data_IF_862076335000
#
_entry.id   IF_862076335000
#
_cell.length_a   1.000
_cell.length_b   1.000
_cell.length_c   1.000
_cell.angle_alpha   90.00
_cell.angle_beta   90.00
_cell.angle_gamma   90.00
#
_symmetry.space_group_name_H-M   'P 1'
#
loop_
_entity.id
_entity.type
_entity.pdbx_description
1 polymer ?
#
# COMPACT_ATOMS: atom_id res chain seq x y z
N UNK A 1 -10.89 -4.06 6.21
CA UNK A 1 -11.21 -3.63 4.45
C UNK A 1 -11.06 -4.54 3.78
N UNK A 2 -11.38 -4.71 2.56
CA UNK A 2 -10.92 -5.96 1.47
C UNK A 2 -10.76 -4.28 0.33
N UNK A 3 -9.88 -4.68 -0.76
CA UNK A 3 -9.74 -3.96 -1.60
C UNK A 3 -9.83 -4.86 -3.03
N UNK A 4 -10.38 -4.55 -3.98
CA UNK A 4 -10.59 -5.50 -5.44
C UNK A 4 -9.67 -4.91 -5.63
N UNK A 5 -8.87 -5.47 -6.82
CA UNK A 5 -7.68 -5.19 -7.56
C UNK A 5 -7.58 -4.83 -8.51
N UNK A 6 -8.98 -4.74 -9.25
CA UNK A 6 -9.96 -4.38 -10.29
C UNK A 6 -10.42 -2.88 -10.24
N UNK A 7 -10.55 -2.94 -9.41
CA UNK A 7 -11.09 -0.93 -8.74
C UNK A 7 -9.75 -0.32 -8.52
N UNK A 8 -10.82 1.09 -8.73
CA UNK A 8 -9.97 2.42 -8.01
C UNK A 8 -10.43 2.91 -6.79
N UNK A 9 -11.63 2.37 -5.98
CA UNK A 9 -11.98 2.63 -5.44
C UNK A 9 -11.14 3.11 -3.82
N UNK A 10 -10.30 2.44 -3.33
CA UNK A 10 -9.06 2.51 -2.61
C UNK A 10 -7.86 2.67 -3.13
N UNK A 11 -7.78 3.58 -4.11
CA UNK A 11 -6.21 4.10 -4.24
C UNK A 11 -6.01 4.81 -3.34
N UNK A 12 -4.99 5.13 -3.23
CA UNK A 12 -3.94 6.30 -1.84
C UNK A 12 -4.87 7.15 -1.31
N UNK A 13 -5.58 8.25 -2.74
CA UNK A 13 -5.92 9.19 -2.61
C UNK A 13 -7.73 9.34 -2.20
N UNK A 14 -7.91 8.22 -2.12
CA UNK A 14 -9.53 8.03 -1.55
C UNK A 14 -9.85 8.55 -0.15
N UNK A 15 -11.33 9.27 -0.04
CA UNK A 15 -11.67 9.72 1.29
C UNK A 15 -12.05 8.49 2.23
N UNK A 16 -12.12 7.13 1.91
CA UNK A 16 -12.59 6.22 2.56
C UNK A 16 -11.82 6.13 3.13
N UNK A 17 -9.53 6.38 3.00
CA UNK A 17 -8.75 5.83 4.25
C UNK A 17 -9.25 6.58 5.36
N UNK A 18 -9.73 8.12 5.23
CA UNK A 18 -9.98 9.21 6.80
C UNK A 18 -11.23 9.63 7.44
N UNK A 19 -12.21 9.18 6.55
CA UNK A 19 -13.72 9.17 6.48
C UNK A 19 -14.04 8.15 7.71
N UNK A 20 -15.71 8.47 7.93
CA UNK A 20 -16.25 7.28 8.70
C UNK A 20 -17.08 6.62 7.73
N UNK A 21 -17.07 6.78 6.67
CA UNK A 21 -17.78 6.11 5.09
C UNK A 21 -17.80 5.15 5.34
N UNK A 22 -18.73 3.65 5.53
CA UNK A 22 -18.64 2.51 5.29
C UNK A 22 -19.14 2.23 3.71
N UNK A 23 -18.60 0.86 3.04
CA UNK A 23 -18.71 0.70 1.83
C UNK A 23 -18.64 -1.10 1.68
N UNK A 24 -20.10 -1.49 1.33
CA UNK A 24 -20.67 -2.69 1.23
C UNK A 24 -19.79 -3.61 2.81
N UNK A 25 -20.34 -2.93 4.09
CA UNK A 25 -20.17 -3.41 4.72
C UNK A 25 -20.65 -4.63 5.65
N UNK A 26 -22.20 -4.94 4.78
CA UNK A 26 -22.56 -6.31 4.84
C UNK A 26 -21.99 -7.67 4.39
N UNK A 27 -20.85 -7.54 3.46
CA UNK A 27 -20.25 -8.83 2.72
C UNK A 27 -18.89 -8.49 3.68
N UNK A 28 -18.74 -9.77 4.98
CA UNK A 28 -17.90 -10.18 5.64
C UNK A 28 -16.85 -11.20 4.90
N UNK A 29 -17.79 -11.94 4.58
CA UNK A 29 -17.09 -13.20 3.53
C UNK A 29 -15.34 -12.33 2.89
N UNK A 30 -15.17 -13.65 2.19
CA UNK A 30 -13.76 -13.25 2.00
C UNK A 30 -13.82 -13.61 -0.02
N UNK A 31 -14.85 -13.11 -0.26
CA UNK A 31 -14.83 -12.60 -1.43
C UNK A 31 -14.78 -11.14 -2.01
N UNK A 32 -13.80 -11.66 -3.68
CA UNK A 32 -12.90 -9.92 -4.05
C UNK A 32 -14.18 -9.44 -4.44
N UNK A 33 -14.24 -8.23 -3.60
CA UNK A 33 -15.16 -7.02 -3.65
C UNK A 33 -14.49 -5.70 -2.38
N UNK A 34 -14.55 -4.66 -3.13
CA UNK A 34 -14.38 -3.46 -2.44
C UNK A 34 -14.96 -3.88 -0.86
N UNK A 35 -14.71 -3.32 0.42
CA UNK A 35 -15.71 -3.56 1.69
C UNK A 35 -14.63 -2.71 2.53
N UNK A 36 -15.35 -1.42 3.61
CA UNK A 36 -14.82 -1.01 4.41
C UNK A 36 -15.90 -0.99 5.40
N UNK A 37 -15.33 -1.87 6.43
CA UNK A 37 -16.24 -2.44 7.67
C UNK A 37 -16.21 -1.24 9.02
N UNK A 38 -17.05 -1.20 9.98
CA UNK A 38 -16.92 -0.29 11.10
C UNK A 38 -15.72 -0.64 12.00
N UNK A 39 -15.28 -1.86 12.22
CA UNK A 39 -13.78 -1.94 12.54
C UNK A 39 -12.54 -1.65 12.38
N UNK A 40 -12.80 -0.90 11.12
CA UNK A 40 -11.49 0.19 10.17
C UNK A 40 -11.20 1.61 11.13
N UNK A 41 -13.44 1.83 11.36
CA UNK A 41 -12.91 3.24 12.19
C UNK A 41 -12.93 2.97 13.88
N UNK A 42 -13.27 2.11 14.57
CA UNK A 42 -13.57 2.07 15.51
C UNK A 42 -12.64 0.78 16.55
N UNK A 43 -11.82 -0.14 16.02
CA UNK A 43 -11.15 -1.13 16.79
C UNK A 43 -9.90 -0.33 16.65
N UNK A 44 -9.42 -0.19 18.08
CA UNK A 44 -8.15 0.10 18.48
C UNK A 44 -7.54 -1.62 18.16
N UNK A 45 -5.93 -1.54 18.06
CA UNK A 45 -5.62 -2.37 17.67
C UNK A 45 -3.52 -2.20 18.24
N UNK A 46 -2.69 -3.75 17.76
CA UNK A 46 -1.45 -3.40 18.06
C UNK A 46 -0.74 -4.00 17.06
N UNK A 47 -1.58 -5.00 16.19
CA UNK A 47 -1.04 -5.59 15.07
C UNK A 47 -2.05 -5.80 14.10
N UNK A 48 -1.17 -5.33 12.58
CA UNK A 48 -1.92 -5.45 11.44
C UNK A 48 -1.38 -6.61 10.74
N UNK A 49 -1.99 -7.36 9.82
CA UNK A 49 -2.13 -8.28 8.76
C UNK A 49 -2.83 -7.70 7.90
N UNK A 50 -1.78 -7.74 6.61
CA UNK A 50 -2.40 -7.14 5.22
C UNK A 50 -2.32 -9.03 4.35
N UNK A 51 -3.28 -9.21 3.59
CA UNK A 51 -2.72 -10.08 2.80
C UNK A 51 -2.85 -9.65 1.16
N UNK A 52 -2.42 -9.97 0.44
CA UNK A 52 -2.93 -10.13 -1.11
C UNK A 52 -3.00 -11.15 -1.52
N UNK A 53 -3.77 -11.35 -2.48
CA UNK A 53 -4.36 -12.36 -3.35
C UNK A 53 -4.06 -12.17 -4.56
N UNK A 54 -2.88 -12.94 -5.47
CA UNK A 54 -2.37 -13.07 -6.76
C UNK A 54 -2.31 -14.83 -7.49
N UNK A 55 -2.45 -14.59 -8.04
CA UNK A 55 -2.66 -16.49 -8.93
C UNK A 55 -3.73 -16.74 -8.20
N UNK A 56 -4.39 -16.50 -7.66
CA UNK A 56 -5.39 -17.34 -6.79
C UNK A 56 -5.31 -17.90 -5.20
N UNK A 57 -3.65 -17.13 -5.02
CA UNK A 57 -3.46 -17.61 -3.55
C UNK A 57 -3.19 -16.39 -3.21
N UNK A 58 -3.94 -16.67 -1.68
CA UNK A 58 -3.26 -14.99 -0.81
C UNK A 58 -2.46 -15.44 0.17
N UNK A 59 -1.21 -14.69 -0.09
CA UNK A 59 -0.11 -14.51 1.14
C UNK A 59 -0.52 -13.33 2.07
N UNK A 60 0.28 -13.38 3.35
CA UNK A 60 -0.10 -12.84 4.60
C UNK A 60 1.38 -12.31 4.86
N UNK A 61 1.13 -11.05 5.37
CA UNK A 61 2.23 -10.23 6.02
C UNK A 61 1.47 -9.71 7.87
N UNK A 62 2.05 -10.64 8.61
CA UNK A 62 1.79 -9.82 10.02
C UNK A 62 3.10 -8.82 10.57
N UNK A 63 2.52 -7.23 10.78
CA UNK A 63 3.77 -6.77 11.50
C UNK A 63 3.33 -5.80 12.92
N UNK A 64 4.03 -5.31 13.54
CA UNK A 64 3.61 -4.82 14.70
C UNK A 64 3.02 -3.32 14.25
N UNK A 65 2.04 -2.42 14.54
CA UNK A 65 1.66 -1.44 14.33
C UNK A 65 0.47 -1.20 15.39
N UNK A 66 0.09 0.31 15.66
CA UNK A 66 -1.10 1.00 17.14
C UNK A 66 -1.04 2.18 16.69
N UNK A 67 -2.63 2.13 17.11
CA UNK A 67 -3.43 3.11 16.87
C UNK A 67 -5.13 2.75 17.34
N UNK A 68 -5.65 3.58 17.66
CA UNK A 68 -6.88 3.88 18.69
C UNK A 68 -7.89 3.69 17.67
N UNK A 69 -7.73 3.43 16.24
CA UNK A 69 -8.53 2.64 14.87
C UNK A 69 -7.31 2.74 13.40
N UNK A 70 -7.70 1.93 12.45
CA UNK A 70 -6.91 2.06 11.40
C UNK A 70 -7.36 3.76 10.52
N UNK A 71 -8.56 4.04 10.58
CA UNK A 71 -8.72 5.68 10.41
C UNK A 71 -8.37 6.47 11.20
N UNK A 72 -7.74 6.60 12.27
CA UNK A 72 -6.55 7.51 12.94
C UNK A 72 -5.67 7.29 12.69
N UNK A 73 -5.02 6.07 11.97
CA UNK A 73 -3.67 6.26 11.74
C UNK A 73 -3.78 6.39 10.05
N UNK A 74 -4.46 6.67 9.31
CA UNK A 74 -4.70 7.44 7.81
C UNK A 74 -5.06 8.35 7.84
N UNK A 75 -5.40 9.15 9.02
CA UNK A 75 -5.42 10.82 8.95
C UNK A 75 -4.56 11.55 9.50
N UNK A 76 -3.11 10.62 10.26
CA UNK A 76 -2.28 10.86 10.21
C UNK A 76 -1.32 11.28 9.13
N UNK A 77 0.17 11.32 9.61
CA UNK A 77 1.43 11.49 8.49
C UNK A 77 1.63 10.07 8.07
N UNK A 78 3.33 9.91 7.72
CA UNK A 78 4.06 8.67 7.90
C UNK A 78 4.47 7.98 9.37
N UNK A 79 3.86 6.70 9.15
CA UNK A 79 4.47 5.87 10.29
C UNK A 79 5.11 4.77 10.22
N UNK A 80 6.49 4.36 10.08
CA UNK A 80 7.66 3.49 10.09
C UNK A 80 6.75 1.85 10.34
N UNK A 81 6.98 1.02 9.55
CA UNK A 81 6.81 -0.60 10.19
C UNK A 81 8.52 -1.17 10.37
N UNK A 82 8.42 -2.48 10.47
CA UNK A 82 10.00 -2.95 10.93
C UNK A 82 9.94 -4.40 9.54
N UNK A 83 9.03 -4.50 9.10
CA UNK A 83 8.23 -5.65 8.68
C UNK A 83 9.46 -6.41 7.49
N UNK A 84 10.40 -5.32 6.61
CA UNK A 84 11.17 -5.56 5.61
C UNK A 84 10.94 -6.22 4.44
N UNK A 85 12.03 -5.27 3.34
CA UNK A 85 11.23 -5.23 2.21
C UNK A 85 10.82 -6.32 1.24
N UNK A 86 11.92 -7.69 1.91
CA UNK A 86 11.45 -9.69 1.45
C UNK A 86 9.69 -9.82 2.03
N UNK A 87 9.78 -9.22 2.90
CA UNK A 87 8.46 -9.72 3.80
C UNK A 87 7.38 -8.96 2.60
N UNK A 88 7.60 -7.52 2.18
CA UNK A 88 6.44 -7.20 1.45
C UNK A 88 6.50 -7.59 -0.19
N UNK A 89 7.59 -8.17 -0.52
CA UNK A 89 7.85 -9.10 -2.13
C UNK A 89 7.25 -9.58 -2.03
N UNK A 90 7.60 -10.94 -0.41
CA UNK A 90 6.73 -11.96 -0.59
C UNK A 90 5.49 -12.59 -0.09
N UNK A 91 4.76 -10.85 -0.32
CA UNK A 91 2.62 -10.97 -0.43
C UNK A 91 2.56 -11.06 -1.85
N UNK A 92 3.50 -11.31 -3.28
CA UNK A 92 3.70 -11.52 -4.16
C UNK A 92 4.66 -12.87 -4.57
N UNK A 93 4.54 -14.01 -4.57
CA UNK A 93 5.46 -14.65 -4.77
C UNK A 93 5.54 -14.38 -6.43
N UNK A 94 7.03 -14.68 -6.88
CA UNK A 94 7.19 -14.57 -8.49
C UNK A 94 6.87 -13.26 -9.15
N UNK A 95 6.43 -12.69 -8.47
CA UNK A 95 5.33 -11.22 -9.00
C UNK A 95 5.87 -9.99 -8.36
N UNK A 96 6.13 -9.78 -6.98
CA UNK A 96 6.63 -8.86 -6.52
C UNK A 96 8.28 -8.26 -6.64
N UNK A 97 8.40 -7.22 -7.30
CA UNK A 97 9.52 -6.38 -8.14
C UNK A 97 9.14 -4.82 -7.07
N UNK A 98 10.78 -4.57 -6.90
CA UNK A 98 11.09 -3.18 -6.26
C UNK A 98 12.21 -2.77 -6.86
N UNK A 99 12.41 -1.46 -7.46
CA UNK A 99 13.92 -0.44 -7.17
C UNK A 99 14.28 -0.73 -6.00
N UNK A 100 15.70 -0.45 -6.23
CA UNK A 100 15.95 -1.18 -5.13
C UNK A 100 17.06 -0.95 -3.99
N UNK A 101 16.49 0.67 -3.80
CA UNK A 101 17.00 1.14 -2.77
C UNK A 101 15.41 1.99 -1.80
N UNK A 102 15.59 2.99 -1.10
CA UNK A 102 14.47 3.88 -0.38
C UNK A 102 13.94 2.86 1.16
N UNK A 103 13.44 1.45 0.56
CA UNK A 103 13.04 0.60 1.08
C UNK A 103 12.02 1.34 2.14
N UNK A 104 10.78 2.61 1.95
CA UNK A 104 10.25 3.07 2.97
C UNK A 104 8.78 2.23 3.42
N UNK A 105 8.65 1.75 4.51
CA UNK A 105 7.44 0.50 4.31
C UNK A 105 6.56 1.41 5.33
N UNK A 106 5.36 1.03 5.72
CA UNK A 106 4.40 1.22 6.83
C UNK A 106 3.34 1.86 6.33
N UNK A 107 2.88 2.84 6.96
CA UNK A 107 1.72 3.27 7.16
C UNK A 107 1.85 5.40 5.96
N UNK A 108 0.65 5.39 5.43
CA UNK A 108 0.65 6.19 4.60
C UNK A 108 2.39 6.91 4.19
N UNK A 109 2.40 5.75 3.46
CA UNK A 109 3.96 5.71 2.52
C UNK A 109 3.90 6.46 1.46
N UNK A 110 4.86 8.06 1.75
CA UNK A 110 4.74 8.52 0.19
C UNK A 110 6.84 9.09 0.16
N UNK A 111 6.22 9.78 -0.99
CA UNK A 111 8.13 10.77 -1.01
C UNK A 111 8.22 11.28 0.24
N UNK A 112 9.42 10.94 0.87
CA UNK A 112 10.24 12.24 1.55
C UNK A 112 10.02 13.19 1.35
N UNK A 113 10.10 14.35 2.36
CA UNK A 113 10.35 15.93 1.42
C UNK A 113 11.54 16.55 2.45
N UNK A 114 12.30 16.20 3.19
CA UNK A 114 13.33 16.80 3.81
C UNK A 114 14.44 17.11 3.50
N UNK A 115 14.78 16.36 2.54
CA UNK A 115 16.57 16.26 1.60
C UNK A 115 15.93 16.33 0.62
N UNK A 116 14.79 16.51 -0.01
CA UNK A 116 14.23 16.34 -1.94
C UNK A 116 14.98 17.81 -2.56
N UNK A 117 15.90 17.46 -3.23
CA UNK A 117 16.81 18.88 -3.95
C UNK A 117 15.33 18.88 -4.83
N UNK A 118 15.08 20.32 -4.50
CA UNK A 118 14.69 21.05 -5.42
C UNK A 118 12.98 20.81 -6.03
N UNK A 119 12.96 19.44 -6.75
CA UNK A 119 11.48 19.03 -6.82
C UNK A 119 10.37 19.07 -5.92
N UNK A 120 10.03 20.02 -5.59
CA UNK A 120 8.55 20.40 -5.02
C UNK A 120 7.23 19.89 -5.34
N UNK A 121 7.33 19.58 -6.95
CA UNK A 121 5.96 18.89 -7.87
C UNK A 121 6.39 17.30 -7.53
N UNK A 122 6.18 16.34 -6.18
CA UNK A 122 6.18 15.14 -5.83
C UNK A 122 4.54 14.67 -6.77
N UNK A 123 4.21 15.09 -7.70
CA UNK A 123 3.00 14.91 -8.42
C UNK A 123 3.48 13.48 -8.94
N UNK A 124 2.64 12.44 -9.08
CA UNK A 124 3.04 11.05 -9.50
C UNK A 124 3.83 10.25 -8.61
N UNK A 125 4.33 9.70 -7.38
CA UNK A 125 5.39 9.50 -6.70
C UNK A 125 4.99 8.51 -6.64
N UNK A 126 5.02 7.27 -6.29
CA UNK A 126 4.76 6.14 -5.49
C UNK A 126 4.64 6.36 -4.50
N UNK A 127 3.03 6.21 -3.98
CA UNK A 127 2.47 6.28 -2.59
C UNK A 127 1.56 4.56 -2.30
N UNK A 128 1.91 4.74 -1.33
CA UNK A 128 1.07 3.24 -0.99
C UNK A 128 0.49 3.61 0.68
N UNK A 129 -1.08 3.14 1.44
CA UNK A 129 -1.52 3.98 2.62
C UNK A 129 -1.18 2.69 3.39
N UNK A 130 -0.63 1.46 3.02
CA UNK A 130 -0.16 0.34 3.76
C UNK A 130 0.75 -0.79 2.69
N UNK A 131 2.17 -0.29 3.16
CA UNK A 131 3.11 -0.72 2.11
C UNK A 131 4.49 -0.49 2.18
N UNK A 132 5.11 -0.72 1.11
CA UNK A 132 6.22 -0.10 0.85
C UNK A 132 6.61 0.47 -0.58
N UNK A 133 7.46 1.87 -0.32
CA UNK A 133 7.93 2.08 -1.85
C UNK A 133 9.04 2.53 -1.83
N UNK A 134 10.07 2.08 -3.21
CA UNK A 134 11.22 2.31 -3.64
C UNK A 134 11.63 2.88 -4.90
N UNK A 135 13.25 2.99 -4.79
CA UNK A 135 13.31 3.87 -6.15
C UNK A 135 14.95 3.21 -6.29
N UNK A 136 15.89 4.20 -7.51
CA UNK A 136 17.03 3.95 -7.82
C UNK A 136 17.72 4.67 -7.00
N UNK A 137 17.25 5.60 -6.43
CA UNK A 137 18.34 6.92 -5.69
C UNK A 137 18.66 6.35 -4.52
N UNK A 138 19.48 6.66 -3.20
CA UNK A 138 19.92 6.98 -2.01
C UNK A 138 18.98 7.23 -1.36
N UNK A 139 17.66 8.29 -1.72
CA UNK A 139 16.80 8.55 -1.01
C UNK A 139 15.34 8.43 -1.41
N UNK A 140 14.34 8.83 -0.42
CA UNK A 140 13.03 8.17 -1.12
C UNK A 140 12.24 9.84 -1.81
N UNK A 141 13.07 10.52 -2.41
CA UNK A 141 12.66 11.35 -3.01
C UNK A 141 11.60 11.33 -4.11
N UNK A 142 11.96 10.57 -5.32
CA UNK A 142 11.70 9.91 -6.35
C UNK A 142 11.41 8.65 -6.33
N UNK A 143 9.88 8.01 -5.27
CA UNK A 143 9.70 6.29 -5.28
C UNK A 143 9.01 6.57 -6.44
N UNK A 144 9.21 5.05 -7.48
CA UNK A 144 8.73 4.36 -8.98
C UNK A 144 8.11 3.25 -9.02
N UNK A 145 8.40 2.59 -7.51
CA UNK A 145 7.79 1.55 -7.09
C UNK A 145 7.18 1.38 -5.97
N UNK A 146 5.82 0.54 -6.31
CA UNK A 146 5.42 0.22 -5.06
C UNK A 146 4.64 -1.05 -4.30
N UNK A 147 4.82 -1.60 -3.02
CA UNK A 147 3.89 -2.84 -3.08
C UNK A 147 2.73 -2.92 -1.50
N UNK A 148 1.15 -2.90 -1.72
CA UNK A 148 1.02 -2.69 -0.57
C UNK A 148 -0.71 -2.75 -1.24
N UNK A 149 -1.15 -2.14 -0.04
CA UNK A 149 -2.45 -1.27 0.24
C UNK A 149 -3.01 0.17 -0.26
N UNK A 150 -3.75 0.74 -1.08
CA UNK A 150 -3.88 1.86 -1.49
C UNK A 150 -2.61 2.53 -2.17
N UNK A 151 -2.41 1.75 -3.18
CA UNK A 151 -1.65 2.27 -4.03
C UNK A 151 -1.89 3.60 -5.20
N UNK A 152 -1.22 4.87 -5.28
CA UNK A 152 -1.56 5.33 -6.64
C UNK A 152 0.15 6.19 -6.98
N UNK A 153 -0.03 6.57 -8.13
CA UNK A 153 1.02 6.87 -8.67
C UNK A 153 1.32 6.68 -10.25
N UNK A 154 1.90 7.74 -10.56
CA UNK A 154 2.14 7.51 -12.90
C UNK A 154 3.28 7.60 -12.97
N UNK A 155 4.66 8.02 -12.17
CA UNK A 155 5.77 7.94 -12.04
C UNK A 155 6.56 6.87 -13.17
N UNK A 156 7.35 7.20 -14.34
CA UNK A 156 7.72 6.07 -14.88
C UNK A 156 6.66 5.41 -15.70
N UNK A 157 5.85 5.42 -15.62
CA UNK A 157 4.82 4.75 -16.41
C UNK A 157 4.39 3.36 -15.37
N UNK A 158 3.76 3.79 -14.32
CA UNK A 158 3.03 2.85 -13.17
C UNK A 158 1.78 3.41 -13.94
N UNK A 159 0.71 2.06 -13.43
CA UNK A 159 -0.86 2.22 -13.35
C UNK A 159 -1.24 2.82 -12.01
N UNK A 160 -1.91 4.46 -12.39
CA UNK A 160 -1.97 4.91 -11.55
C UNK A 160 -3.06 4.61 -10.59
N UNK A 161 -3.79 3.78 -11.24
CA UNK A 161 -5.23 3.49 -10.04
C UNK A 161 -5.10 2.12 -9.74
N UNK A 162 -4.04 1.16 -9.18
CA UNK A 162 -3.55 0.00 -8.94
C UNK A 162 -3.72 0.19 -7.26
N UNK A 163 -5.16 -0.21 -6.60
CA UNK A 163 -5.06 0.39 -5.39
C UNK A 163 -4.20 -1.15 -4.16
N UNK A 164 -4.31 -2.30 -4.74
CA UNK A 164 -3.94 -2.80 -4.28
C UNK A 164 -2.88 -4.67 -5.08
N UNK A 165 -2.04 -4.61 -4.61
CA UNK A 165 -0.63 -4.94 -5.69
C UNK A 165 0.82 -4.50 -5.53
N UNK A 166 1.68 -4.52 -6.67
CA UNK A 166 2.74 -4.14 -6.85
C UNK A 166 2.97 -3.44 -7.98
N UNK A 167 3.32 -2.14 -8.11
CA UNK A 167 3.68 -1.14 -9.38
C UNK A 167 5.42 -1.24 -9.16
N UNK A 168 5.91 -1.32 -10.44
CA UNK A 168 7.44 -1.32 -10.51
C UNK A 168 8.26 -1.21 -11.83
N UNK A 169 8.30 0.27 -12.09
CA UNK A 169 8.96 0.49 -13.78
C UNK A 169 10.19 1.00 -13.50
N UNK A 170 11.00 0.73 -14.21
CA UNK A 170 12.60 1.88 -14.44
C UNK A 170 13.67 1.41 -13.73
N UNK A 171 14.21 0.18 -13.86
CA UNK A 171 15.00 -0.14 -13.05
C UNK A 171 14.51 -1.46 -12.02
N UNK A 172 13.84 -2.01 -12.02
CA UNK A 172 13.43 -3.07 -10.98
C UNK A 172 14.16 -4.53 -10.98
N UNK A 173 14.30 -5.15 -9.58
CA UNK A 173 14.88 -5.98 -9.10
C UNK A 173 14.15 -7.30 -9.92
N UNK A 174 13.06 -7.65 -10.50
CA UNK A 174 12.86 -8.32 -11.10
C UNK A 174 12.03 -8.38 -12.49
N UNK A 175 12.21 -7.17 -13.28
CA UNK A 175 11.68 -6.51 -14.32
C UNK A 175 10.20 -5.19 -14.38
N UNK A 176 9.63 -4.67 -14.95
CA UNK A 176 8.66 -3.84 -14.94
C UNK A 176 7.33 -4.98 -14.48
N UNK A 177 6.40 -3.91 -13.64
CA UNK A 177 5.42 -4.96 -12.98
C UNK A 177 4.27 -3.84 -12.87
N UNK A 178 3.06 -4.26 -13.35
CA UNK A 178 1.65 -3.89 -13.40
C UNK A 178 0.88 -4.92 -12.38
N UNK A 179 1.42 -5.69 -11.09
CA UNK A 179 0.55 -6.65 -10.86
C UNK A 179 -0.39 -5.99 -9.55
N UNK A 180 -2.04 -6.35 -10.42
CA UNK A 180 -3.19 -5.92 -9.32
C UNK A 180 -3.41 -7.29 -8.67
N UNK A 181 -3.74 -6.91 -7.21
CA UNK A 181 -4.06 -8.41 -6.10
C UNK A 181 -5.05 -7.88 -5.43
N UNK A 182 -5.83 -8.67 -5.11
CA UNK A 182 -7.27 -8.10 -4.14
C UNK A 182 -6.74 -7.88 -2.66
N UNK A 183 -7.28 -7.49 -2.24
CA UNK A 183 -5.85 -6.99 -0.90
C UNK A 183 -7.14 -7.44 0.24
N UNK A 184 -6.37 -7.57 1.93
CA UNK A 184 -7.15 -7.57 2.71
C UNK A 184 -6.29 -6.89 3.75
N UNK A 185 -6.97 -6.38 4.88
CA UNK A 185 -6.51 -5.25 5.89
C UNK A 185 -7.20 -6.10 7.25
N UNK A 186 -6.33 -6.24 8.08
CA UNK A 186 -7.05 -7.00 9.40
C UNK A 186 -5.92 -6.42 10.71
N UNK A 187 -6.67 -6.63 11.41
CA UNK A 187 -5.87 -5.76 13.14
C UNK A 187 -6.69 -6.34 14.12
N UNK A 188 -5.60 -6.57 15.29
CA UNK A 188 -5.89 -7.01 16.22
C UNK A 188 -5.09 -6.50 17.74
#
# INVERSE_FOLDING_TARGET
MKTLGSSNRFIYSSSYWTDDNLYNDANPNMDPADAKYQGFTTIPFSQVRVGLQYGGTTNWLTFSGAGNSMKAVMQGGYVATNAGRDAWKNLMPGGGSLQPYCNREGFNTLAYSGNCYGDTSHTGVARVRIGIIANQENDCCSPDSRIGLGGEGSYCGQDPDNPSGNECTCSCDLGDRHNRANGFLFVR
#
